data_IF_500411774747
#
_entry.id   IF_500411774747
#
_cell.length_a   1.000
_cell.length_b   1.000
_cell.length_c   1.000
_cell.angle_alpha   90.00
_cell.angle_beta   90.00
_cell.angle_gamma   90.00
#
_symmetry.space_group_name_H-M   'P 1'
#
loop_
_entity.id
_entity.type
_entity.pdbx_description
1 polymer ?
#
# COMPACT_ATOMS: atom_id res chain seq x y z
N UNK A 1 -3.89 10.10 12.02
CA UNK A 1 -2.66 10.31 11.26
C UNK A 1 -1.84 9.42 10.04
N UNK A 2 -1.32 8.45 10.94
CA UNK A 2 -0.71 7.40 10.31
C UNK A 2 -1.35 6.05 9.35
N UNK A 3 -2.44 6.47 9.54
CA UNK A 3 -3.08 5.23 8.19
C UNK A 3 -3.79 5.84 6.94
N UNK A 4 -3.61 7.46 7.20
CA UNK A 4 -3.74 8.29 6.04
C UNK A 4 -3.01 8.56 5.32
N UNK A 5 -1.57 8.46 5.80
CA UNK A 5 -0.28 8.53 5.16
C UNK A 5 0.00 7.01 4.00
N UNK A 6 -0.06 6.35 4.50
CA UNK A 6 -0.04 5.11 3.57
C UNK A 6 -0.72 4.60 3.01
N UNK A 7 -2.23 5.04 3.03
CA UNK A 7 -3.09 4.79 1.43
C UNK A 7 -2.50 5.96 0.96
N UNK A 8 -1.78 7.33 1.02
CA UNK A 8 -1.62 7.67 0.74
C UNK A 8 -0.49 7.47 -0.61
N UNK A 9 0.31 6.95 0.24
CA UNK A 9 1.54 6.20 -0.73
C UNK A 9 1.32 5.45 -1.99
N UNK A 10 0.31 4.69 -1.11
CA UNK A 10 0.00 3.00 -2.11
C UNK A 10 -0.61 3.85 -3.36
N UNK A 11 -1.61 5.06 -3.25
CA UNK A 11 -2.62 5.81 -4.02
C UNK A 11 -1.35 6.55 -5.11
N UNK A 12 -0.67 7.37 -4.20
CA UNK A 12 0.76 7.61 -5.26
C UNK A 12 1.41 6.59 -6.31
N UNK A 13 1.40 5.39 -5.93
CA UNK A 13 2.17 4.28 -6.69
C UNK A 13 1.31 4.30 -7.54
N UNK A 14 -0.07 3.70 -7.03
CA UNK A 14 -1.20 3.59 -8.13
C UNK A 14 -1.46 4.49 -9.64
N UNK A 15 -1.05 5.92 -9.01
CA UNK A 15 -0.99 7.39 -10.38
C UNK A 15 -0.03 7.30 -11.22
N UNK A 16 0.87 6.44 -11.22
CA UNK A 16 2.10 5.78 -12.07
C UNK A 16 1.68 4.68 -12.97
N UNK A 17 0.82 3.50 -12.62
CA UNK A 17 0.47 2.25 -13.03
C UNK A 17 -1.00 2.93 -13.85
N UNK A 18 -1.76 3.39 -13.33
CA UNK A 18 -2.97 3.59 -13.78
C UNK A 18 -3.38 4.77 -14.02
N UNK A 19 -3.96 5.15 -14.91
CA UNK A 19 -4.84 6.63 -15.34
C UNK A 19 -5.99 6.72 -14.72
N UNK A 20 -5.11 7.44 -13.43
CA UNK A 20 -6.30 7.93 -12.17
C UNK A 20 -6.10 9.24 -12.06
N UNK A 21 -7.26 10.19 -12.13
CA UNK A 21 -6.88 11.54 -11.79
C UNK A 21 -6.51 11.93 -10.30
N UNK A 22 -6.03 13.17 -10.24
CA UNK A 22 -5.92 13.66 -8.94
C UNK A 22 -7.53 13.72 -8.10
N UNK A 23 -8.45 13.81 -8.66
CA UNK A 23 -9.75 13.97 -8.34
C UNK A 23 -10.16 12.51 -8.05
N UNK A 24 -10.12 11.59 -8.40
CA UNK A 24 -10.74 10.32 -8.24
C UNK A 24 -9.37 9.71 -7.16
N UNK A 25 -8.28 10.13 -7.07
CA UNK A 25 -7.65 9.44 -5.71
C UNK A 25 -8.01 10.22 -4.54
N UNK A 26 -8.10 11.39 -4.40
CA UNK A 26 -9.02 12.44 -3.19
C UNK A 26 -10.54 11.29 -2.61
N UNK A 27 -10.96 11.30 -4.30
CA UNK A 27 -12.63 10.52 -4.11
C UNK A 27 -12.20 9.06 -3.25
N UNK A 28 -11.51 8.53 -3.72
CA UNK A 28 -11.01 6.86 -3.12
C UNK A 28 -10.50 7.28 -1.47
N UNK A 29 -9.44 8.36 -1.26
CA UNK A 29 -9.23 8.44 -0.20
C UNK A 29 -10.17 8.82 1.28
N UNK A 30 -11.02 9.73 0.33
CA UNK A 30 -12.03 9.99 1.31
C UNK A 30 -13.19 8.85 1.63
N UNK A 31 -13.47 7.98 0.70
CA UNK A 31 -13.53 6.68 0.89
C UNK A 31 -13.25 5.78 2.26
N UNK A 32 -11.89 5.51 1.98
CA UNK A 32 -11.21 4.61 2.46
C UNK A 32 -10.97 5.19 3.94
N UNK A 33 -10.99 6.44 4.33
CA UNK A 33 -10.94 6.93 5.84
C UNK A 33 -12.40 7.05 6.27
N UNK A 34 -13.41 6.49 5.56
CA UNK A 34 -14.48 6.20 6.57
C UNK A 34 -14.40 5.26 7.20
N UNK A 35 -13.75 4.26 6.97
CA UNK A 35 -13.59 2.53 7.21
C UNK A 35 -12.46 2.83 8.36
N UNK A 36 -11.79 3.68 8.51
CA UNK A 36 -10.50 3.74 9.39
C UNK A 36 -10.73 3.59 10.78
N UNK A 37 -11.86 4.53 11.29
CA UNK A 37 -12.40 3.94 12.45
C UNK A 37 -13.02 2.78 12.95
N UNK A 38 -13.84 1.81 12.07
CA UNK A 38 -14.08 0.68 12.64
C UNK A 38 -12.83 -0.26 12.49
N UNK A 39 -11.84 -0.17 11.32
CA UNK A 39 -10.55 -1.00 11.28
C UNK A 39 -9.88 -0.76 12.66
N UNK A 40 -9.86 0.38 12.91
CA UNK A 40 -9.15 0.07 14.26
C UNK A 40 -10.19 -0.22 15.46
N UNK A 41 -11.26 -0.09 15.76
CA UNK A 41 -12.07 -0.53 16.82
C UNK A 41 -12.00 -2.12 16.70
N UNK A 42 -12.34 -2.76 15.45
CA UNK A 42 -11.76 -4.07 15.14
C UNK A 42 -10.94 -4.47 15.53
N UNK A 43 -9.32 -3.89 15.48
CA UNK A 43 -7.87 -4.22 16.12
C UNK A 43 -7.58 -3.66 17.12
N UNK A 44 -8.35 -3.10 17.87
CA UNK A 44 -8.94 -3.21 19.29
C UNK A 44 -8.82 -4.24 20.13
N UNK A 45 -10.17 -4.61 19.75
CA UNK A 45 -10.80 -5.66 20.00
C UNK A 45 -10.15 -7.44 19.57
N UNK A 46 -9.19 -6.79 18.58
CA UNK A 46 -9.19 -8.27 18.26
C UNK A 46 -7.53 -8.66 19.36
N UNK A 47 -8.18 -10.19 19.41
CA UNK A 47 -6.93 -10.90 20.19
C UNK A 47 -5.64 -11.29 19.37
N UNK A 48 -4.36 -11.68 19.82
CA UNK A 48 -3.31 -11.66 19.40
C UNK A 48 -3.78 -13.28 18.61
N UNK A 49 -4.25 -14.27 18.63
CA UNK A 49 -4.81 -15.69 18.49
C UNK A 49 -5.41 -15.39 16.55
N UNK A 50 -6.30 -13.99 16.45
CA UNK A 50 -6.93 -13.26 15.24
C UNK A 50 -5.73 -12.69 14.13
N UNK A 51 -5.03 -12.93 14.35
CA UNK A 51 -3.79 -11.83 14.07
C UNK A 51 -3.49 -12.11 12.47
N UNK A 52 -3.99 -12.35 11.91
CA UNK A 52 -3.69 -12.87 10.39
C UNK A 52 -2.54 -12.65 9.41
N UNK A 53 -1.60 -13.38 9.33
CA UNK A 53 -0.18 -13.36 8.69
C UNK A 53 -0.76 -13.21 7.28
N UNK A 54 -0.98 -12.19 6.38
CA UNK A 54 -0.70 -11.46 5.06
C UNK A 54 0.29 -11.90 4.79
N UNK A 55 1.59 -12.22 5.17
CA UNK A 55 2.91 -12.78 4.96
C UNK A 55 2.97 -14.02 3.56
N UNK A 56 2.45 -14.61 3.59
CA UNK A 56 2.38 -15.94 2.13
C UNK A 56 2.28 -14.88 1.33
N UNK A 57 1.03 -13.98 1.05
CA UNK A 57 0.31 -13.20 0.02
C UNK A 57 1.17 -11.80 -0.38
N UNK A 58 1.86 -11.11 0.78
CA UNK A 58 2.83 -10.86 0.42
C UNK A 58 4.05 -10.87 -0.42
N UNK A 59 4.61 -12.27 0.30
CA UNK A 59 5.84 -12.90 -0.14
C UNK A 59 5.39 -13.58 -1.95
N UNK A 60 4.35 -14.10 -1.94
CA UNK A 60 3.96 -14.08 -3.97
C UNK A 60 3.73 -12.95 -4.60
N UNK A 61 3.13 -11.81 -3.89
CA UNK A 61 3.08 -10.55 -4.91
C UNK A 61 4.57 -9.77 -4.92
N UNK A 62 5.54 -10.09 -3.81
CA UNK A 62 6.68 -9.59 -4.09
C UNK A 62 7.80 -10.55 -5.09
N UNK A 63 7.36 -11.99 -5.33
CA UNK A 63 7.88 -12.61 -6.25
C UNK A 63 7.37 -12.42 -7.70
N UNK A 64 6.41 -12.35 -7.90
CA UNK A 64 5.63 -11.51 -8.72
C UNK A 64 5.79 -10.21 -9.43
N UNK A 65 6.04 -8.98 -8.46
CA UNK A 65 7.31 -8.31 -8.52
C UNK A 65 8.49 -7.75 -9.18
N UNK A 66 9.15 -8.93 -8.54
CA UNK A 66 10.52 -9.41 -8.87
C UNK A 66 11.12 -9.78 -10.27
N UNK A 67 9.58 -10.53 -10.92
CA UNK A 67 9.80 -11.15 -11.89
C UNK A 67 9.07 -10.58 -13.20
N UNK A 68 8.10 -9.34 -12.75
CA UNK A 68 7.62 -8.10 -13.88
C UNK A 68 8.61 -7.83 -15.19
N UNK A 69 8.43 -8.11 -16.02
CA UNK A 69 8.60 -7.85 -17.70
C UNK A 69 9.32 -6.29 -17.21
N UNK A 70 8.33 -5.26 -16.65
CA UNK A 70 8.29 -3.93 -16.70
C UNK A 70 8.32 -3.57 -15.73
N UNK A 71 9.73 -3.28 -14.58
CA UNK A 71 9.49 -2.49 -13.85
C UNK A 71 9.44 -1.44 -13.35
N UNK A 72 8.59 -0.29 -12.38
CA UNK A 72 9.44 0.86 -12.06
C UNK A 72 9.31 0.64 -10.28
N UNK A 73 10.83 0.65 -9.91
CA UNK A 73 10.95 0.64 -8.53
C UNK A 73 11.81 1.94 -8.58
N UNK A 74 11.61 3.10 -7.49
CA UNK A 74 11.85 4.09 -7.14
C UNK A 74 13.74 3.88 -6.98
N UNK A 75 14.14 3.97 -8.45
CA UNK A 75 15.64 4.27 -7.93
C UNK A 75 16.26 4.64 -6.79
N UNK A 76 16.50 3.83 -5.51
CA UNK A 76 17.62 4.84 -4.86
C UNK A 76 18.85 4.09 -5.41
N UNK A 77 19.22 5.47 -6.19
CA UNK A 77 20.46 4.93 -7.31
C UNK A 77 21.57 5.04 -6.36
N UNK A 78 21.99 4.05 -5.49
CA UNK A 78 23.23 3.38 -4.62
C UNK A 78 24.49 4.00 -6.04
N UNK A 79 25.12 4.93 -6.45
CA UNK A 79 26.26 4.78 -6.80
C UNK A 79 26.87 4.03 -6.29
N UNK A 80 27.41 2.63 -6.76
CA UNK A 80 28.48 1.74 -6.28
C UNK A 80 29.52 2.50 -8.05
N UNK A 81 30.30 3.70 -7.72
CA UNK A 81 31.37 4.25 -7.66
C UNK A 81 32.30 3.59 -6.69
N UNK A 82 33.61 2.55 -7.48
CA UNK A 82 34.56 2.72 -6.69
C UNK A 82 34.62 1.20 -5.77
#
# INVERSE_FOLDING_TARGET
>A
MHQYGVAMTILSAAQRLMRITHFDSQQILYAVNKNIPEFCRQAVNADISEMASYTPLIDILAAVHVDAHVRFIYELKIRTGE
#
